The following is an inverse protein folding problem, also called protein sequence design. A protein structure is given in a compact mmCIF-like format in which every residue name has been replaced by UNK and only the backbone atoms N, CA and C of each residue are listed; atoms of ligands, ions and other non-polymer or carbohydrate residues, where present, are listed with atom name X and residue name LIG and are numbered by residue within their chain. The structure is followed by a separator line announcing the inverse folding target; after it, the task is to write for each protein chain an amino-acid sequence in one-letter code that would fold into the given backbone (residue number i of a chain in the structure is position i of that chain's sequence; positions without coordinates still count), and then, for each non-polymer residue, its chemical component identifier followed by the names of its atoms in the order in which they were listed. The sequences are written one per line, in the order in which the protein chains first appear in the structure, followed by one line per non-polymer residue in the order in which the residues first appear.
data_IF_811977457817
#
_entry.id   IF_811977457817
#
_cell.length_a   1.000
_cell.length_b   1.000
_cell.length_c   1.000
_cell.angle_alpha   90.00
_cell.angle_beta   90.00
_cell.angle_gamma   90.00
#
_symmetry.space_group_name_H-M   'P 1'
#
loop_
_entity.id
_entity.type
_entity.pdbx_description
1 polymer ?
#
# COMPACT_ATOMS: atom_id res chain seq x y z
N UNK A 1 -16.51 11.51 -11.02
CA UNK A 1 -16.07 11.92 -11.99
C UNK A 1 -14.28 12.92 -13.32
N UNK A 2 -14.44 13.69 -12.42
CA UNK A 2 -13.00 14.37 -12.28
C UNK A 2 -12.17 13.75 -12.10
N UNK A 3 -12.06 12.71 -10.78
CA UNK A 3 -10.41 12.07 -10.20
C UNK A 3 -10.44 10.80 -11.29
N UNK A 4 -11.17 10.39 -12.25
CA UNK A 4 -10.86 9.18 -13.27
C UNK A 4 -10.71 9.90 -14.07
N UNK A 5 -10.61 11.23 -14.41
CA UNK A 5 -10.25 11.72 -16.36
C UNK A 5 -11.42 11.47 -16.96
N UNK A 6 -12.72 10.87 -16.88
CA UNK A 6 -13.28 10.90 -17.92
C UNK A 6 -14.53 9.91 -17.51
N UNK A 7 -15.81 10.27 -17.85
CA UNK A 7 -16.91 9.33 -17.59
C UNK A 7 -16.86 7.88 -18.05
N UNK A 8 -16.08 7.79 -19.48
CA UNK A 8 -15.92 6.72 -19.61
C UNK A 8 -14.92 5.69 -19.21
N UNK A 9 -13.88 6.38 -18.74
CA UNK A 9 -12.89 5.71 -17.90
C UNK A 9 -13.95 4.97 -16.28
N UNK A 10 -14.54 6.05 -15.98
CA UNK A 10 -15.71 5.34 -14.67
C UNK A 10 -16.42 4.62 -15.31
N UNK A 11 -17.28 4.13 -16.37
CA UNK A 11 -17.80 2.99 -17.00
C UNK A 11 -17.30 1.70 -17.08
N UNK A 12 -15.86 2.17 -17.60
CA UNK A 12 -15.01 1.05 -17.27
C UNK A 12 -14.46 -0.03 -16.53
N UNK A 13 -14.24 0.99 -15.24
CA UNK A 13 -14.28 0.56 -14.04
C UNK A 13 -15.52 0.03 -13.23
N UNK A 14 -16.89 -0.24 -13.61
CA UNK A 14 -18.14 -0.59 -12.74
C UNK A 14 -18.46 -1.77 -14.47
N UNK A 15 -17.66 -2.06 -15.02
CA UNK A 15 -18.02 -2.74 -16.00
C UNK A 15 -18.19 -4.18 -15.38
N UNK A 16 -19.26 -5.45 -14.86
CA UNK A 16 -18.48 -6.50 -14.75
C UNK A 16 -17.58 -7.28 -15.42
N UNK A 17 -16.25 -7.48 -14.84
CA UNK A 17 -15.32 -8.28 -15.92
C UNK A 17 -14.53 -9.36 -14.82
N UNK A 18 -14.13 -10.60 -15.61
CA UNK A 18 -13.33 -11.28 -14.62
C UNK A 18 -12.10 -10.56 -14.46
N UNK A 19 -11.52 -9.65 -15.42
CA UNK A 19 -10.13 -8.67 -15.10
C UNK A 19 -10.15 -8.01 -14.11
N UNK A 20 -11.15 -7.72 -13.46
CA UNK A 20 -10.98 -6.70 -12.28
C UNK A 20 -10.31 -5.69 -13.13
N UNK A 21 -11.28 -4.57 -13.57
CA UNK A 21 -10.53 -3.40 -13.85
C UNK A 21 -10.40 -2.29 -13.25
N UNK A 22 -9.09 -1.49 -13.40
CA UNK A 22 -8.66 -0.68 -12.67
C UNK A 22 -7.97 0.44 -13.01
N UNK A 23 -7.84 1.92 -13.08
CA UNK A 23 -7.16 2.71 -13.43
C UNK A 23 -5.45 2.95 -12.37
N UNK A 24 -4.64 2.79 -13.07
CA UNK A 24 -3.13 3.32 -11.95
C UNK A 24 -2.35 4.44 -13.24
N UNK A 25 -2.47 5.20 -12.49
CA UNK A 25 -1.37 6.24 -12.79
C UNK A 25 -0.10 6.01 -11.82
N UNK A 26 1.35 6.36 -12.34
CA UNK A 26 2.37 6.56 -11.48
C UNK A 26 3.38 7.34 -12.00
N UNK A 27 4.01 7.93 -11.10
CA UNK A 27 4.51 9.64 -11.10
C UNK A 27 5.94 8.99 -10.15
N UNK A 28 7.19 9.45 -10.86
CA UNK A 28 8.39 9.63 -10.44
C UNK A 28 8.82 11.27 -10.43
N UNK A 29 8.62 11.80 -9.08
CA UNK A 29 9.78 13.03 -9.03
C UNK A 29 10.71 12.82 -7.84
N UNK A 30 11.69 13.62 -8.33
CA UNK A 30 13.35 14.07 -7.59
C UNK A 30 13.00 15.51 -6.77
N UNK A 31 13.10 14.97 -5.79
CA UNK A 31 12.96 16.01 -4.69
C UNK A 31 14.08 16.11 -3.25
N UNK A 32 15.13 16.77 -3.48
CA UNK A 32 16.45 17.27 -2.72
C UNK A 32 17.32 15.99 -2.80
N UNK A 33 17.18 15.40 -4.37
CA UNK A 33 18.24 14.50 -4.68
C UNK A 33 17.64 13.09 -4.49
N UNK A 34 16.35 12.82 -3.62
CA UNK A 34 15.36 11.94 -3.58
C UNK A 34 14.67 11.29 -4.84
N UNK A 35 14.17 9.97 -4.82
CA UNK A 35 12.97 9.88 -5.43
C UNK A 35 11.63 9.05 -4.99
N UNK A 36 10.77 10.26 -5.34
CA UNK A 36 9.89 10.19 -4.79
C UNK A 36 8.60 9.50 -5.46
N UNK A 37 8.12 7.93 -5.26
CA UNK A 37 7.53 7.55 -6.00
C UNK A 37 6.28 7.79 -6.01
N UNK A 38 4.83 7.90 -6.40
CA UNK A 38 3.87 8.11 -6.11
C UNK A 38 2.75 7.66 -7.25
N UNK A 39 1.64 7.30 -6.75
CA UNK A 39 0.52 6.69 -7.37
C UNK A 39 -0.92 6.42 -7.19
N UNK A 40 -1.76 6.84 -7.90
CA UNK A 40 -3.34 7.08 -7.69
C UNK A 40 -3.82 5.53 -8.59
N UNK A 41 -4.73 4.81 -7.59
CA UNK A 41 -5.01 3.61 -7.92
C UNK A 41 -6.86 3.84 -7.88
N UNK A 42 -7.31 3.61 -8.87
CA UNK A 42 -9.07 3.12 -8.75
C UNK A 42 -9.71 2.29 -8.80
N UNK A 43 -10.77 1.64 -8.45
CA UNK A 43 -10.59 0.64 -9.19
C UNK A 43 -12.67 0.03 -8.44
N UNK A 44 -13.59 -0.42 -8.80
CA UNK A 44 -14.73 -0.56 -7.86
C UNK A 44 -15.02 -1.96 -7.45
N UNK A 45 -15.66 -2.19 -6.63
CA UNK A 45 -15.77 -3.24 -5.30
C UNK A 45 -17.31 -3.35 -5.46
N UNK A 46 -18.17 -4.57 -6.11
CA UNK A 46 -19.38 -5.44 -5.39
C UNK A 46 -19.64 -5.47 -4.01
N UNK A 47 -19.74 -4.26 -3.04
CA UNK A 47 -19.94 -5.18 -1.94
C UNK A 47 -20.72 -3.96 -1.45
N UNK A 48 -21.19 -4.22 -0.03
CA UNK A 48 -22.04 -3.21 0.66
C UNK A 48 -20.85 -2.37 1.43
N UNK A 49 -20.64 -1.19 1.80
CA UNK A 49 -20.16 -0.28 2.27
C UNK A 49 -19.99 -0.35 4.07
N UNK A 50 -21.01 -0.38 4.38
CA UNK A 50 -20.63 -0.99 5.44
C UNK A 50 -20.39 -2.46 6.01
N UNK A 51 -19.67 -3.08 5.29
CA UNK A 51 -19.47 -4.32 5.61
C UNK A 51 -17.92 -4.43 5.14
N UNK A 52 -17.60 -3.47 4.65
CA UNK A 52 -16.04 -3.34 4.17
C UNK A 52 -15.53 -2.40 5.26
N UNK A 53 -14.33 -3.40 5.85
CA UNK A 53 -13.26 -2.75 6.66
C UNK A 53 -12.44 -2.14 5.91
N UNK A 54 -12.05 -0.49 6.47
CA UNK A 54 -11.25 -0.08 5.60
C UNK A 54 -9.92 -0.51 5.51
N UNK A 55 -9.31 -0.60 6.80
CA UNK A 55 -8.19 -1.06 6.80
C UNK A 55 -7.66 -2.30 6.06
N UNK A 56 -8.58 -3.25 5.50
CA UNK A 56 -8.27 -4.20 4.93
C UNK A 56 -7.63 -4.15 3.56
N UNK A 57 -7.83 -2.90 2.74
CA UNK A 57 -7.52 -2.02 1.99
C UNK A 57 -6.32 -2.17 1.57
N UNK A 58 -5.49 -1.44 3.14
CA UNK A 58 -4.31 -2.11 3.81
C UNK A 58 -3.32 -3.11 4.08
N UNK A 59 -3.95 -3.99 4.37
CA UNK A 59 -3.80 -5.46 4.89
C UNK A 59 -3.29 -5.27 6.29
N UNK A 60 -4.08 -4.36 6.46
CA UNK A 60 -3.35 -3.57 8.24
C UNK A 60 -4.99 -4.55 9.10
N UNK A 61 -5.40 -5.03 8.68
CA UNK A 61 -6.27 -6.00 9.68
C UNK A 61 -6.34 -6.84 10.81
N UNK A 62 -5.40 -7.55 10.17
CA UNK A 62 -4.56 -8.37 11.18
C UNK A 62 -3.06 -8.68 10.83
N UNK A 63 -2.53 -9.34 11.87
CA UNK A 63 -1.01 -9.50 12.17
C UNK A 63 -1.32 -10.45 11.20
N UNK A 64 0.21 -10.70 10.27
CA UNK A 64 0.27 -11.89 9.38
C UNK A 64 0.87 -11.69 8.14
N UNK A 65 1.00 -12.63 6.85
CA UNK A 65 1.16 -12.22 5.78
C UNK A 65 0.85 -11.96 4.39
N UNK A 66 1.68 -10.75 4.37
CA UNK A 66 1.30 -10.18 2.74
C UNK A 66 1.77 -10.39 1.77
N UNK A 67 1.10 -11.41 0.35
CA UNK A 67 1.62 -10.96 -0.57
C UNK A 67 1.57 -10.38 -1.77
N UNK A 68 2.13 -9.90 -2.37
CA UNK A 68 1.66 -8.96 -3.87
C UNK A 68 2.80 -9.26 -4.96
N UNK A 69 2.39 -10.76 -6.09
CA UNK A 69 3.61 -10.46 -6.82
C UNK A 69 4.84 -10.66 -6.22
N UNK A 70 6.15 -9.83 -6.60
CA UNK A 70 7.04 -10.66 -5.90
C UNK A 70 7.48 -9.88 -4.72
N UNK A 71 6.93 -9.42 -4.07
CA UNK A 71 6.47 -8.78 -2.89
C UNK A 71 5.77 -9.49 -1.71
N UNK A 72 6.93 -9.93 -0.23
CA UNK A 72 6.29 -10.72 0.43
C UNK A 72 6.54 -9.86 1.86
N UNK A 73 5.60 -9.35 2.76
CA UNK A 73 5.83 -8.59 3.75
C UNK A 73 5.08 -9.70 5.02
N UNK A 74 5.66 -9.64 6.15
CA UNK A 74 5.27 -9.84 7.45
C UNK A 74 4.49 -8.80 8.33
N UNK A 75 3.01 -8.77 8.44
CA UNK A 75 2.73 -7.02 9.15
C UNK A 75 2.04 -8.14 10.58
N UNK A 76 2.89 -6.93 11.22
CA UNK A 76 2.34 -6.88 12.97
C UNK A 76 1.77 -5.70 13.32
N UNK A 77 0.74 -5.81 14.02
CA UNK A 77 -0.22 -4.64 14.52
C UNK A 77 -0.23 -4.65 16.08
N UNK A 78 0.48 -3.87 16.17
CA UNK A 78 1.21 -2.81 17.18
C UNK A 78 0.24 -2.47 18.24
N UNK A 79 -0.11 -3.14 19.60
CA UNK A 79 -0.65 -2.57 20.70
C UNK A 79 -0.36 -0.75 21.30
N UNK A 80 -1.15 -0.27 21.47
CA UNK A 80 -1.48 1.26 21.85
C UNK A 80 -0.46 1.49 22.86
N UNK A 81 0.04 0.36 23.87
CA UNK A 81 0.83 0.22 25.12
C UNK A 81 2.34 0.43 24.28
N UNK A 82 2.23 -0.60 23.50
CA UNK A 82 3.74 -1.19 22.49
C UNK A 82 3.93 0.18 21.78
N UNK A 83 3.15 0.46 21.54
CA UNK A 83 3.24 1.70 20.53
C UNK A 83 3.58 3.34 21.45
N UNK A 84 3.37 3.33 22.66
CA UNK A 84 3.46 4.74 23.42
C UNK A 84 2.47 5.47 23.22
N UNK A 85 1.21 5.54 22.87
CA UNK A 85 0.28 6.08 22.20
C UNK A 85 -1.16 5.54 22.45
N UNK A 86 -2.21 6.53 21.73
CA UNK A 86 -3.28 6.79 22.59
C UNK A 86 -3.89 6.92 21.26
N UNK A 87 -4.03 7.28 20.35
CA UNK A 87 -4.96 7.22 19.29
C UNK A 87 -3.82 6.76 17.58
N UNK A 88 -4.87 6.45 17.13
CA UNK A 88 -4.53 5.99 15.57
C UNK A 88 -4.40 4.35 15.87
N UNK A 89 -4.36 3.43 14.51
CA UNK A 89 -3.43 2.61 15.08
C UNK A 89 -2.10 1.98 14.18
N UNK A 90 -1.08 1.72 14.97
CA UNK A 90 0.04 0.92 14.51
C UNK A 90 0.35 -0.37 13.66
N UNK A 91 1.10 -0.17 12.79
CA UNK A 91 1.18 -1.70 12.10
C UNK A 91 2.57 -1.19 11.08
N UNK A 92 3.37 -2.85 11.98
CA UNK A 92 4.66 -2.85 11.45
C UNK A 92 4.92 -3.95 10.35
N UNK A 93 5.33 -3.63 9.60
CA UNK A 93 5.31 -4.52 8.21
C UNK A 93 7.41 -4.50 7.88
N UNK A 94 7.27 -5.77 8.09
CA UNK A 94 8.76 -6.43 7.14
C UNK A 94 8.79 -7.22 6.23
N UNK A 95 9.82 -6.84 5.35
CA UNK A 95 9.62 -7.70 4.16
C UNK A 95 10.60 -7.13 3.35
N UNK A 96 9.83 -8.22 1.71
CA UNK A 96 11.09 -7.64 1.03
C UNK A 96 10.32 -7.17 -0.70
N UNK A 97 11.04 -6.54 -1.73
CA UNK A 97 10.64 -5.85 -2.60
C UNK A 97 11.38 -6.54 -3.45
N UNK A 98 11.18 -7.38 -4.58
CA UNK A 98 11.51 -7.94 -5.65
C UNK A 98 12.62 -8.58 -5.17
N UNK A 99 12.78 -9.30 -4.25
CA UNK A 99 13.95 -9.86 -3.72
C UNK A 99 15.48 -9.30 -3.23
N UNK A 100 15.44 -8.26 -3.68
CA UNK A 100 16.61 -7.32 -4.06
C UNK A 100 16.70 -6.24 -2.22
N UNK A 101 15.41 -6.01 -1.93
CA UNK A 101 15.58 -5.13 -0.77
C UNK A 101 14.74 -5.42 0.39
N UNK A 102 15.32 -5.43 1.51
CA UNK A 102 14.53 -5.65 2.67
C UNK A 102 14.52 -4.55 3.11
N UNK A 103 13.06 -4.15 3.74
CA UNK A 103 12.87 -2.73 4.00
C UNK A 103 11.54 -3.37 5.39
N UNK A 104 11.78 -2.85 6.36
CA UNK A 104 10.65 -2.91 7.53
C UNK A 104 10.45 -1.21 8.24
N UNK A 105 9.53 -0.54 8.54
CA UNK A 105 8.48 0.45 8.70
C UNK A 105 7.40 0.07 9.67
N UNK A 106 7.03 0.98 10.75
CA UNK A 106 6.16 1.05 11.19
C UNK A 106 5.09 2.20 10.98
N UNK A 107 3.74 2.23 10.40
CA UNK A 107 2.93 3.06 9.75
C UNK A 107 2.04 3.08 10.93
N UNK A 108 1.93 4.67 11.19
CA UNK A 108 0.40 5.30 11.71
C UNK A 108 -0.71 5.50 10.69
N UNK A 109 -1.88 4.58 10.68
CA UNK A 109 -3.24 5.05 10.52
C UNK A 109 -4.03 5.13 11.04
N UNK A 110 -4.70 6.23 10.48
CA UNK A 110 -6.15 6.97 11.13
C UNK A 110 -7.28 7.17 9.97
N UNK A 111 -8.53 6.96 10.74
CA UNK A 111 -10.12 7.14 10.21
C UNK A 111 -10.07 8.05 10.65
N UNK A 112 -11.26 8.43 9.66
CA UNK A 112 -12.27 9.75 9.81
C UNK A 112 -13.14 9.26 10.05
N UNK A 113 -14.17 9.68 11.20
CA UNK A 113 -15.43 9.58 11.72
C UNK A 113 -16.65 9.76 11.16
N UNK A 114 -16.82 10.46 10.15
CA UNK A 114 -17.73 10.83 9.18
C UNK A 114 -17.76 10.30 7.91
N UNK A 115 -16.35 9.58 7.21
CA UNK A 115 -15.99 9.25 5.75
C UNK A 115 -15.37 7.95 6.12
N UNK A 116 -15.60 7.03 5.19
CA UNK A 116 -14.59 6.10 5.01
C UNK A 116 -13.08 6.33 4.11
N UNK A 117 -12.67 7.41 4.98
CA UNK A 117 -10.96 7.36 4.81
C UNK A 117 -10.39 6.92 5.49
N UNK A 118 -9.12 6.26 4.82
CA UNK A 118 -7.92 6.08 6.17
C UNK A 118 -6.53 6.58 5.22
N UNK A 119 -5.43 7.11 5.92
CA UNK A 119 -5.00 8.05 6.05
C UNK A 119 -4.05 7.30 6.70
N UNK A 120 -2.69 6.83 6.40
CA UNK A 120 -1.59 6.20 6.56
C UNK A 120 -0.36 7.17 6.38
N UNK A 121 0.76 7.09 7.09
CA UNK A 121 2.36 7.60 7.20
C UNK A 121 2.94 6.86 7.83
N UNK A 122 4.51 6.57 7.71
CA UNK A 122 5.34 5.88 8.59
C UNK A 122 5.89 6.92 9.75
N UNK A 123 5.46 6.57 10.67
CA UNK A 123 5.73 7.13 12.03
C UNK A 123 7.06 7.11 12.26
N UNK A 124 8.07 8.94 12.32
CA UNK A 124 9.42 8.63 13.00
C UNK A 124 9.76 8.15 13.90
N UNK A 125 8.99 8.25 15.16
CA UNK A 125 9.36 7.98 16.67
C UNK A 125 9.48 6.76 16.40
N UNK A 126 9.67 5.94 15.64
CA UNK A 126 10.10 4.56 15.52
C UNK A 126 11.02 4.16 14.73
N UNK A 127 12.01 5.50 13.86
CA UNK A 127 13.45 5.30 13.42
C UNK A 127 14.56 4.61 14.23
N UNK A 128 14.05 4.88 15.58
CA UNK A 128 15.23 3.75 16.07
C UNK A 128 15.06 3.03 17.18
N UNK A 129 13.72 2.66 16.74
CA UNK A 129 13.16 1.66 17.87
C UNK A 129 13.17 0.23 17.73
N UNK A 130 14.21 -0.29 19.09
CA UNK A 130 14.48 -1.77 19.22
C UNK A 130 13.79 -2.82 18.07
N UNK A 131 12.25 -2.83 18.59
CA UNK A 131 11.58 -4.40 18.18
C UNK A 131 11.01 -3.78 16.88
N UNK A 132 10.20 -2.30 16.56
CA UNK A 132 9.53 -1.87 14.93
C UNK A 132 10.81 -0.60 14.55
N UNK A 133 11.86 -0.92 14.13
CA UNK A 133 12.45 0.33 13.35
C UNK A 133 12.33 0.81 11.81
N UNK A 134 11.91 1.84 11.68
CA UNK A 134 12.09 1.91 10.12
C UNK A 134 13.08 1.96 9.47
N UNK A 135 13.64 0.44 8.68
CA UNK A 135 15.01 0.79 8.23
C UNK A 135 14.88 0.05 6.44
N UNK A 136 16.05 -0.19 6.05
CA UNK A 136 16.01 -0.83 4.79
C UNK A 136 17.19 -1.52 4.69
N UNK A 137 17.83 -2.30 3.51
CA UNK A 137 18.97 -2.79 3.46
C UNK A 137 19.04 -3.87 2.18
N UNK A 138 20.09 -3.86 1.31
CA UNK A 138 20.24 -4.42 0.16
C UNK A 138 20.04 -6.06 0.52
N UNK A 139 19.61 -6.42 -0.83
CA UNK A 139 19.73 -8.12 -0.95
C UNK A 139 20.20 -8.51 -1.98
N UNK A 140 21.77 -9.28 -1.78
CA UNK A 140 22.46 -9.86 -2.68
C UNK A 140 22.22 -11.13 -2.97
N UNK A 141 22.09 -11.70 -3.93
CA UNK A 141 21.96 -13.34 -4.04
C UNK A 141 22.95 -13.55 -5.14
N UNK A 142 23.87 -14.84 -4.91
CA UNK A 142 25.19 -15.31 -5.72
C UNK A 142 24.90 -16.80 -5.62
N UNK A 143 23.92 -17.09 -6.62
CA UNK A 143 23.95 -18.69 -6.69
C UNK A 143 23.10 -19.14 -5.46
N UNK A 144 23.26 -20.05 -4.69
CA UNK A 144 22.41 -20.11 -3.87
C UNK A 144 22.75 -19.39 -2.27
N UNK A 145 23.60 -18.87 -2.25
CA UNK A 145 23.85 -17.65 -1.16
C UNK A 145 23.03 -16.35 -1.44
N UNK A 146 22.79 -16.30 0.43
CA UNK A 146 22.17 -14.54 0.19
C UNK A 146 22.74 -14.00 1.23
N UNK A 147 23.10 -12.60 0.71
CA UNK A 147 23.75 -11.58 1.97
C UNK A 147 22.85 -10.50 2.26
N UNK A 148 23.14 -10.15 3.11
CA UNK A 148 22.45 -8.70 3.56
C UNK A 148 23.41 -7.61 3.64
N UNK A 149 22.49 -6.30 3.21
CA UNK A 149 23.83 -5.51 3.51
C UNK A 149 23.68 -4.65 4.64
N UNK A 150 23.78 -3.49 5.21
CA UNK A 150 23.65 -2.82 6.66
C UNK A 150 22.79 -2.06 6.70
N UNK A 151 21.78 -2.34 7.85
CA UNK A 151 20.33 -1.25 7.94
C UNK A 151 20.98 0.02 7.53
N UNK A 152 20.08 0.90 6.94
CA UNK A 152 19.81 2.08 6.72
C UNK A 152 18.65 2.74 6.62
N UNK A 153 18.53 4.12 7.48
CA UNK A 153 17.13 4.70 7.69
C UNK A 153 16.04 4.58 6.65
N UNK A 154 14.82 4.28 7.01
CA UNK A 154 14.22 4.42 5.46
C UNK A 154 12.95 5.65 6.07
N UNK A 155 13.02 6.79 5.11
CA UNK A 155 12.07 7.78 5.40
C UNK A 155 10.59 7.28 5.57
N UNK A 156 10.55 6.31 4.91
CA UNK A 156 9.47 6.15 4.56
C UNK A 156 8.14 6.31 3.56
N UNK A 157 6.84 6.44 3.88
CA UNK A 157 5.52 6.24 2.70
C UNK A 157 4.65 7.08 3.35
N UNK A 158 3.98 7.35 2.49
CA UNK A 158 2.15 8.11 2.57
C UNK A 158 1.16 6.90 2.03
N UNK A 159 0.24 6.76 2.29
CA UNK A 159 -1.27 6.51 2.08
C UNK A 159 -2.51 6.98 2.46
N UNK A 160 -3.43 6.88 1.11
CA UNK A 160 -4.59 7.51 1.61
C UNK A 160 -5.39 6.54 0.95
N UNK A 161 -6.60 6.40 1.16
CA UNK A 161 -8.11 5.56 0.69
C UNK A 161 -8.58 5.73 0.78
N UNK A 162 -9.97 6.20 0.11
CA UNK A 162 -11.50 6.54 -0.17
C UNK A 162 -12.45 5.25 -0.45
N UNK A 163 -13.48 5.26 0.11
CA UNK A 163 -14.47 4.85 -0.39
C UNK A 163 -15.89 5.36 -0.74
N UNK A 164 -16.55 5.53 -1.22
CA UNK A 164 -17.75 6.16 -2.41
C UNK A 164 -18.42 5.18 -2.36
N UNK A 165 -19.39 5.28 -1.66
CA UNK A 165 -20.12 4.23 -2.47
C UNK A 165 -21.04 5.48 -3.38
N UNK A 166 -21.53 4.50 -4.89
CA UNK A 166 -22.30 4.88 -5.70
C UNK A 166 -23.43 5.18 -5.34
N UNK A 167 -24.25 6.30 -6.03
CA UNK A 167 -25.71 6.69 -5.78
C UNK A 167 -26.49 5.78 -6.83
N UNK A 168 -26.12 5.75 -7.94
CA UNK A 168 -26.88 5.13 -8.85
C UNK A 168 -26.66 3.59 -8.98
N UNK A 169 -26.09 2.95 -8.25
CA UNK A 169 -25.44 1.80 -7.81
C UNK A 169 -24.94 0.98 -6.55
N UNK A 170 -25.46 1.49 -5.38
CA UNK A 170 -25.68 0.92 -3.90
C UNK A 170 -25.11 -0.23 -3.55
N UNK A 171 -24.68 -1.33 -4.30
CA UNK A 171 -24.26 -2.35 -4.10
C UNK A 171 -22.36 -2.03 -5.18
N UNK A 172 -22.04 -0.87 -5.40
CA UNK A 172 -20.87 -0.50 -5.80
C UNK A 172 -20.24 0.64 -5.01
N UNK A 173 -19.10 0.43 -4.48
CA UNK A 173 -17.95 0.96 -3.64
C UNK A 173 -16.97 1.09 -5.14
N UNK A 174 -16.87 2.71 -5.30
CA UNK A 174 -15.49 2.99 -5.96
C UNK A 174 -13.99 3.53 -4.28
N UNK A 175 -13.14 2.55 -5.23
CA UNK A 175 -12.54 2.97 -4.24
C UNK A 175 -11.48 3.63 -4.94
N UNK A 176 -10.83 4.37 -4.17
CA UNK A 176 -9.63 5.71 -4.51
C UNK A 176 -8.39 4.99 -3.39
N UNK A 177 -7.14 4.70 -3.89
CA UNK A 177 -6.06 4.84 -3.26
C UNK A 177 -5.00 6.12 -3.80
N UNK A 178 -4.37 6.50 -2.99
CA UNK A 178 -3.21 7.10 -3.34
C UNK A 178 -1.97 6.73 -2.72
N UNK A 179 -0.64 6.59 -3.19
CA UNK A 179 0.48 6.25 -2.06
C UNK A 179 1.35 7.06 -2.51
N UNK A 180 2.77 7.54 -1.86
CA UNK A 180 3.40 7.94 -1.64
C UNK A 180 4.60 7.41 -1.17
N UNK A 181 5.96 7.21 -1.32
CA UNK A 181 7.05 6.89 -0.85
C UNK A 181 8.54 7.00 -1.06
N UNK A 182 9.49 7.48 -0.38
CA UNK A 182 10.70 7.48 -0.71
C UNK A 182 11.28 6.60 -1.31
N UNK A 183 12.36 6.68 -2.37
CA UNK A 183 12.85 5.27 -2.72
C UNK A 183 14.60 6.07 -2.29
N UNK A 184 15.31 5.25 -1.65
CA UNK A 184 16.59 5.74 -1.02
C UNK A 184 17.48 5.23 -2.18
N UNK A 185 18.69 6.28 -2.31
CA UNK A 185 19.82 5.68 -2.63
C UNK A 185 20.45 4.25 -2.54
N UNK A 186 20.53 3.35 -3.74
CA UNK A 186 21.07 2.28 -4.22
C UNK A 186 19.94 1.26 -3.65
N UNK A 187 18.71 1.61 -3.65
CA UNK A 187 17.47 0.53 -4.36
C UNK A 187 17.33 0.05 -5.44
N UNK A 188 16.61 1.39 -6.34
CA UNK A 188 16.50 0.37 -8.19
C UNK A 188 17.14 1.82 -8.78
N UNK A 189 17.69 3.19 -8.24
CA UNK A 189 18.56 4.04 -8.79
C UNK A 189 16.94 4.98 -10.04
N UNK A 190 16.21 4.91 -9.65
CA UNK A 190 14.97 5.25 -10.82
C UNK A 190 15.16 3.98 -11.85
N UNK A 191 15.16 3.06 -12.22
CA UNK A 191 15.13 1.75 -12.98
C UNK A 191 13.32 2.14 -13.06
N UNK A 192 13.05 1.66 -13.82
CA UNK A 192 11.15 1.08 -14.43
C UNK A 192 10.70 -0.15 -13.55
N UNK A 193 11.58 -0.88 -12.69
CA UNK A 193 11.46 -2.42 -12.33
C UNK A 193 10.34 -2.17 -11.35
N UNK A 194 10.18 -1.08 -10.58
CA UNK A 194 9.21 -1.63 -9.80
C UNK A 194 8.08 -0.59 -10.31
N UNK A 195 8.14 0.24 -11.48
CA UNK A 195 7.08 0.74 -12.02
C UNK A 195 6.48 -0.08 -13.09
N UNK A 196 7.06 -1.48 -13.84
CA UNK A 196 6.56 -2.47 -14.54
C UNK A 196 6.01 -3.42 -13.57
N UNK A 197 6.07 -3.45 -12.20
CA UNK A 197 5.32 -4.46 -11.60
C UNK A 197 4.19 -3.95 -11.06
N UNK A 198 4.21 -2.82 -10.47
CA UNK A 198 3.22 -2.01 -9.78
C UNK A 198 1.72 -2.47 -10.44
N UNK A 199 1.65 -2.50 -11.63
CA UNK A 199 0.67 -2.77 -12.74
C UNK A 199 0.22 -4.36 -12.09
N UNK A 200 0.96 -5.20 -11.93
CA UNK A 200 0.52 -6.49 -12.05
C UNK A 200 0.14 -6.97 -10.14
N UNK A 201 0.91 -6.09 -9.56
CA UNK A 201 0.60 -5.93 -8.14
C UNK A 201 -0.98 -5.40 -7.97
N UNK A 202 -1.31 -4.38 -8.51
CA UNK A 202 -2.79 -4.40 -8.17
C UNK A 202 -3.70 -4.86 -8.62
N UNK A 203 -3.16 -5.26 -9.86
CA UNK A 203 -4.27 -6.47 -10.10
C UNK A 203 -4.33 -7.88 -9.67
N UNK A 204 -3.63 -8.14 -8.88
CA UNK A 204 -3.68 -9.44 -8.04
C UNK A 204 -4.21 -8.79 -6.86
N UNK A 205 -3.74 -7.64 -6.17
CA UNK A 205 -4.74 -7.32 -4.67
C UNK A 205 -6.30 -7.34 -5.05
N UNK A 206 -6.22 -6.67 -6.18
CA UNK A 206 -7.89 -6.34 -6.34
C UNK A 206 -8.77 -7.76 -7.19
N UNK A 207 -8.05 -8.49 -7.30
CA UNK A 207 -9.01 -9.66 -7.86
C UNK A 207 -9.26 -10.13 -6.24
N UNK A 208 -7.94 -10.34 -5.31
CA UNK A 208 -7.97 -10.74 -3.94
C UNK A 208 -9.18 -10.29 -3.39
N UNK A 209 -9.54 -9.00 -3.08
CA UNK A 209 -9.98 -7.94 -2.86
C UNK A 209 -11.72 -8.63 -3.00
N UNK A 210 -11.75 -8.80 -4.22
CA UNK A 210 -13.02 -9.36 -4.58
C UNK A 210 -13.47 -10.31 -4.04
N UNK A 211 -12.79 -11.49 -4.04
CA UNK A 211 -12.62 -12.67 -3.69
C UNK A 211 -12.95 -12.69 -2.17
N UNK A 212 -12.29 -11.77 -1.45
CA UNK A 212 -12.54 -12.30 -0.08
C UNK A 212 -13.64 -11.22 0.20
N UNK A 213 -14.06 -10.15 -0.12
CA UNK A 213 -15.49 -9.57 -0.16
C UNK A 213 -16.91 -9.64 -0.60
N UNK A 214 -16.15 -10.49 -1.49
CA UNK A 214 -17.85 -11.65 -2.37
C UNK A 214 -18.87 -12.23 -1.71
N UNK A 215 -18.18 -12.71 -0.45
CA UNK A 215 -18.49 -13.75 0.50
C UNK A 215 -19.74 -13.23 1.63
#
# INVERSE_FOLDING_TARGET
RKLAGSERAVEGLLRPSITAPFLLTLRDDRVEGAIIRSGDLYFALRVDLDTVHPNALFGQTESGPIEAGNMKFEVQVISEEEAEASEGRFVHSRGRLLDRIGVESTTKATRSAESVVVASRTDRRFDDHERFPNRWWTIERRGTSESTGLPQPYVGGIGYAKLTQLKDDPETVLVELHFAFAEPTGWFEGAPILRSKFSLIAQDQIRRLRRELAR
#
